data_IF_788921703793
#
_entry.id   IF_788921703793
#
_cell.length_a   1.000
_cell.length_b   1.000
_cell.length_c   1.000
_cell.angle_alpha   90.00
_cell.angle_beta   90.00
_cell.angle_gamma   90.00
#
_symmetry.space_group_name_H-M   'P 1'
#
loop_
_entity.id
_entity.type
_entity.pdbx_description
1 polymer ?
#
# COMPACT_ATOMS: atom_id res chain seq x y z
N UNK A 1 26.80 -2.18 -9.43
CA UNK A 1 25.52 -1.33 -9.11
C UNK A 1 24.57 -2.76 -10.11
N UNK A 2 25.21 -3.09 -11.71
CA UNK A 2 24.21 -4.09 -12.30
C UNK A 2 23.96 -5.11 -11.89
N UNK A 3 24.92 -6.11 -11.17
CA UNK A 3 24.95 -7.22 -10.45
C UNK A 3 23.33 -6.92 -9.68
N UNK A 4 23.79 -5.90 -8.81
CA UNK A 4 22.47 -5.73 -7.91
C UNK A 4 20.95 -5.95 -8.12
N UNK A 5 21.00 -4.76 -9.43
CA UNK A 5 19.88 -4.25 -10.19
C UNK A 5 19.03 -5.96 -10.63
N UNK A 6 20.28 -6.94 -11.42
CA UNK A 6 19.87 -7.82 -11.73
C UNK A 6 19.36 -8.68 -10.79
N UNK A 7 19.77 -8.81 -9.65
CA UNK A 7 19.82 -9.90 -8.53
C UNK A 7 18.30 -9.38 -8.03
N UNK A 8 17.86 -8.10 -8.20
CA UNK A 8 16.69 -7.68 -7.53
C UNK A 8 15.54 -8.11 -8.53
N UNK A 9 15.80 -7.75 -9.99
CA UNK A 9 15.04 -8.42 -10.97
C UNK A 9 14.55 -9.46 -10.99
N UNK A 10 15.66 -10.67 -10.44
CA UNK A 10 15.48 -12.40 -10.90
C UNK A 10 14.35 -12.15 -9.91
N UNK A 11 14.44 -12.25 -8.29
CA UNK A 11 13.85 -12.05 -7.23
C UNK A 11 12.40 -11.76 -7.09
N UNK A 12 12.89 -10.31 -8.48
CA UNK A 12 11.10 -9.79 -8.53
C UNK A 12 10.45 -10.72 -9.60
N UNK A 13 11.13 -11.18 -10.65
CA UNK A 13 10.52 -12.24 -11.61
C UNK A 13 9.95 -13.30 -10.45
N UNK A 14 10.93 -14.05 -9.90
CA UNK A 14 10.89 -15.36 -9.01
C UNK A 14 9.13 -15.12 -8.35
N UNK A 15 9.13 -14.16 -7.59
CA UNK A 15 8.09 -13.59 -6.46
C UNK A 15 6.54 -13.39 -7.72
N UNK A 16 7.02 -12.81 -8.90
CA UNK A 16 5.71 -12.88 -9.50
C UNK A 16 5.30 -13.90 -9.83
N UNK A 17 6.41 -15.00 -10.30
CA UNK A 17 5.36 -16.05 -11.10
C UNK A 17 5.12 -17.05 -9.65
N UNK A 18 5.52 -16.97 -8.96
CA UNK A 18 4.69 -17.62 -7.52
C UNK A 18 3.71 -16.97 -6.98
N UNK A 19 3.83 -15.54 -7.13
CA UNK A 19 2.39 -15.46 -6.75
C UNK A 19 1.05 -15.83 -7.99
N UNK A 20 1.56 -15.56 -9.09
CA UNK A 20 0.91 -15.43 -10.05
C UNK A 20 -0.04 -17.39 -10.44
N UNK A 21 1.31 -18.26 -9.90
CA UNK A 21 0.83 -19.99 -9.73
C UNK A 21 0.17 -20.36 -8.69
N UNK A 22 0.78 -19.23 -7.46
CA UNK A 22 -0.69 -19.26 -6.23
C UNK A 22 -2.04 -19.12 -6.31
N UNK A 23 -2.23 -17.64 -7.15
CA UNK A 23 -3.57 -16.91 -7.77
C UNK A 23 -4.01 -18.04 -8.59
N UNK A 24 -3.76 -18.74 -9.63
CA UNK A 24 -4.04 -19.38 -10.11
C UNK A 24 -4.51 -20.78 -9.58
N UNK A 25 -3.79 -20.90 -8.84
CA UNK A 25 -4.43 -22.82 -8.48
C UNK A 25 -5.53 -22.65 -7.05
N UNK A 26 -5.54 -21.32 -6.42
CA UNK A 26 -6.69 -21.11 -5.60
C UNK A 26 -7.77 -20.66 -5.94
N UNK A 27 -7.51 -19.82 -7.23
CA UNK A 27 -8.79 -19.48 -7.81
C UNK A 27 -9.90 -20.97 -8.51
N UNK A 28 -8.71 -22.05 -8.86
CA UNK A 28 -9.55 -23.22 -9.22
C UNK A 28 -9.77 -23.93 -8.13
N UNK A 29 -9.19 -24.11 -6.77
CA UNK A 29 -9.66 -24.65 -5.94
C UNK A 29 -10.89 -24.03 -5.13
N UNK A 30 -11.40 -22.85 -5.31
CA UNK A 30 -12.46 -21.99 -4.59
C UNK A 30 -13.91 -23.10 -5.33
N UNK A 31 -14.59 -23.08 -4.70
CA UNK A 31 -16.14 -23.97 -4.85
C UNK A 31 -16.81 -22.92 -5.34
N UNK A 32 -16.65 -23.21 -6.81
CA UNK A 32 -17.78 -22.95 -7.26
C UNK A 32 -17.13 -22.58 -8.75
N UNK A 33 -18.47 -23.14 -9.71
CA UNK A 33 -18.13 -22.95 -11.07
C UNK A 33 -18.18 -21.61 -11.84
N UNK A 34 -17.04 -21.13 -12.56
CA UNK A 34 -17.39 -19.90 -13.40
C UNK A 34 -18.40 -19.57 -14.26
N UNK A 35 -18.58 -20.72 -14.77
CA UNK A 35 -19.46 -21.21 -15.90
C UNK A 35 -20.90 -20.54 -15.22
N UNK A 36 -21.28 -21.27 -14.33
CA UNK A 36 -22.67 -21.54 -13.43
C UNK A 36 -22.45 -19.84 -12.79
N UNK A 37 -21.91 -19.05 -11.82
CA UNK A 37 -22.21 -18.09 -12.18
C UNK A 37 -22.05 -16.83 -12.81
N UNK A 38 -21.56 -16.69 -14.10
CA UNK A 38 -21.84 -15.69 -15.48
C UNK A 38 -23.60 -16.15 -15.81
N UNK A 39 -23.60 -17.44 -15.37
CA UNK A 39 -24.70 -17.39 -16.45
C UNK A 39 -26.32 -17.48 -15.32
N UNK A 40 -25.90 -17.42 -14.24
CA UNK A 40 -26.70 -17.39 -13.24
C UNK A 40 -28.23 -18.29 -13.26
N UNK A 41 -29.38 -17.49 -13.17
CA UNK A 41 -30.80 -18.32 -13.57
C UNK A 41 -30.36 -18.50 -14.89
N UNK A 42 -29.99 -18.70 -15.93
CA UNK A 42 -30.03 -19.11 -17.39
C UNK A 42 -29.15 -20.23 -17.65
N UNK A 43 -28.62 -20.85 -16.49
CA UNK A 43 -27.50 -21.74 -16.19
C UNK A 43 -28.07 -23.37 -16.54
N UNK A 44 -28.49 -23.83 -18.00
CA UNK A 44 -28.84 -25.21 -17.99
C UNK A 44 -27.04 -26.09 -18.63
N UNK A 45 -27.70 -27.27 -18.55
CA UNK A 45 -26.29 -28.32 -18.88
C UNK A 45 -25.73 -27.91 -20.03
N UNK A 46 -26.82 -27.77 -21.15
CA UNK A 46 -26.13 -26.94 -22.92
C UNK A 46 -25.25 -25.58 -22.86
N UNK A 47 -25.47 -24.73 -22.33
CA UNK A 47 -25.09 -23.31 -21.78
C UNK A 47 -23.88 -23.54 -20.74
N UNK A 48 -23.87 -24.81 -19.98
CA UNK A 48 -22.65 -24.81 -19.15
C UNK A 48 -21.65 -24.86 -19.75
N UNK A 49 -21.66 -26.03 -20.31
CA UNK A 49 -20.61 -26.88 -21.25
C UNK A 49 -20.33 -25.97 -21.98
N UNK A 50 -21.10 -25.03 -23.14
CA UNK A 50 -20.68 -24.58 -24.27
C UNK A 50 -19.97 -22.72 -23.89
N UNK A 51 -19.92 -22.35 -22.54
CA UNK A 51 -19.28 -21.37 -22.00
C UNK A 51 -17.95 -22.26 -21.10
N UNK A 52 -18.18 -23.17 -20.87
CA UNK A 52 -16.79 -23.91 -20.12
C UNK A 52 -15.39 -24.04 -21.26
N UNK A 53 -16.40 -24.37 -22.40
CA UNK A 53 -15.10 -24.87 -23.55
C UNK A 53 -14.55 -23.33 -24.02
N UNK A 54 -15.86 -22.37 -24.43
CA UNK A 54 -15.43 -21.11 -24.62
C UNK A 54 -14.29 -20.49 -23.78
N UNK A 55 -14.40 -20.55 -22.61
CA UNK A 55 -13.29 -20.11 -21.63
C UNK A 55 -12.28 -21.23 -21.01
N UNK A 56 -12.13 -22.73 -22.25
CA UNK A 56 -11.09 -23.15 -22.03
C UNK A 56 -10.77 -23.86 -20.15
N UNK A 57 -11.94 -23.87 -19.55
CA UNK A 57 -12.06 -24.65 -18.49
C UNK A 57 -12.17 -26.15 -18.90
N UNK A 58 -12.36 -26.63 -19.98
CA UNK A 58 -12.45 -27.83 -19.77
C UNK A 58 -10.64 -28.65 -20.45
N UNK A 59 -9.70 -28.11 -20.52
CA UNK A 59 -8.63 -28.27 -21.03
C UNK A 59 -7.90 -28.85 -19.80
N UNK A 60 -7.01 -29.98 -20.58
CA UNK A 60 -5.85 -30.11 -18.57
C UNK A 60 -5.50 -28.62 -17.92
N UNK A 61 -5.30 -29.01 -16.82
CA UNK A 61 -5.05 -27.54 -15.74
C UNK A 61 -3.37 -27.04 -15.51
N UNK A 62 -2.84 -27.85 -16.22
CA UNK A 62 -1.58 -27.53 -16.97
C UNK A 62 -1.34 -26.53 -18.13
N UNK A 63 -2.29 -26.88 -19.15
CA UNK A 63 -2.80 -26.28 -20.26
C UNK A 63 -3.14 -24.10 -20.11
N UNK A 64 -4.34 -24.91 -18.87
CA UNK A 64 -4.82 -23.30 -18.66
C UNK A 64 -3.98 -22.61 -17.64
N UNK A 65 -3.08 -22.97 -17.15
CA UNK A 65 -1.99 -22.27 -16.74
C UNK A 65 -0.94 -21.36 -17.44
N UNK A 66 -0.71 -22.36 -18.35
CA UNK A 66 0.65 -22.01 -19.55
C UNK A 66 -0.30 -20.29 -19.99
N UNK A 67 -2.09 -20.71 -20.50
CA UNK A 67 -1.96 -19.75 -21.34
C UNK A 67 -2.51 -18.52 -20.24
N UNK A 68 -2.87 -19.00 -19.03
CA UNK A 68 -2.97 -17.64 -17.72
C UNK A 68 -1.54 -16.61 -18.18
N UNK A 69 -0.18 -18.01 -17.64
CA UNK A 69 1.00 -17.09 -17.41
C UNK A 69 1.50 -16.28 -18.91
N UNK A 70 0.98 -17.03 -20.09
CA UNK A 70 1.28 -16.07 -21.09
C UNK A 70 0.84 -15.20 -21.48
N UNK A 71 -0.67 -15.16 -21.32
CA UNK A 71 -1.49 -13.83 -20.89
C UNK A 71 -1.20 -12.54 -20.60
N UNK A 72 -0.65 -12.98 -18.90
CA UNK A 72 -0.41 -12.30 -17.82
C UNK A 72 0.92 -11.42 -18.36
N UNK A 73 2.04 -12.12 -19.27
CA UNK A 73 2.97 -11.59 -20.14
C UNK A 73 2.32 -10.63 -20.80
N UNK A 74 1.51 -10.92 -22.05
CA UNK A 74 1.12 -10.00 -22.76
C UNK A 74 0.23 -8.62 -22.31
N UNK A 75 -0.02 -8.48 -21.41
CA UNK A 75 -0.78 -7.60 -20.77
C UNK A 75 -2.56 -8.47 -21.08
N UNK A 76 -2.79 -9.61 -21.68
CA UNK A 76 -3.89 -9.83 -21.53
C UNK A 76 -4.54 -10.52 -20.09
N UNK A 77 -5.32 -9.66 -19.00
CA UNK A 77 -5.86 -10.29 -17.95
C UNK A 77 -7.04 -10.82 -17.84
N UNK A 78 -7.41 -10.83 -19.08
CA UNK A 78 -9.14 -11.47 -19.06
C UNK A 78 -10.05 -10.19 -19.38
N UNK A 79 -11.30 -10.71 -19.49
CA UNK A 79 -12.71 -9.88 -19.24
C UNK A 79 -13.57 -10.18 -17.71
N UNK A 80 -13.76 -9.14 -17.36
CA UNK A 80 -14.46 -9.42 -16.20
C UNK A 80 -15.71 -10.51 -16.33
N UNK A 81 -16.23 -11.07 -15.38
CA UNK A 81 -17.33 -12.04 -15.92
C UNK A 81 -18.41 -11.41 -15.53
N UNK A 82 -18.36 -10.36 -14.77
CA UNK A 82 -19.68 -9.74 -14.47
C UNK A 82 -20.22 -8.48 -15.38
N UNK A 83 -18.90 -7.84 -15.38
CA UNK A 83 -19.21 -5.96 -15.98
C UNK A 83 -18.58 -6.38 -17.46
N UNK A 84 -18.39 -7.57 -17.77
CA UNK A 84 -17.99 -7.69 -19.65
C UNK A 84 -16.69 -7.03 -20.19
N UNK A 85 -16.37 -6.10 -19.51
CA UNK A 85 -15.00 -4.92 -19.43
C UNK A 85 -13.88 -5.83 -19.39
N UNK A 86 -12.69 -5.30 -19.98
CA UNK A 86 -11.08 -5.92 -19.92
C UNK A 86 -10.66 -5.01 -18.69
N UNK A 87 -10.32 -6.25 -18.13
CA UNK A 87 -9.98 -6.38 -16.61
C UNK A 87 -9.17 -5.36 -16.42
N UNK A 88 -7.87 -4.74 -17.10
CA UNK A 88 -7.01 -4.01 -17.29
C UNK A 88 -7.66 -2.94 -17.40
N UNK A 89 -8.56 -2.26 -18.27
CA UNK A 89 -9.21 -1.20 -17.92
C UNK A 89 -10.15 -0.87 -16.74
N UNK A 90 -11.04 -1.75 -16.17
CA UNK A 90 -11.55 -1.51 -14.73
C UNK A 90 -10.11 -1.16 -13.97
N UNK A 91 -9.47 -1.59 -13.76
CA UNK A 91 -7.86 -1.60 -12.70
C UNK A 91 -7.85 -0.39 -12.99
N UNK A 92 -6.97 0.35 -14.51
CA UNK A 92 -6.53 1.87 -14.53
C UNK A 92 -7.27 2.88 -14.26
N UNK A 93 -8.92 2.60 -14.54
CA UNK A 93 -9.80 3.48 -13.96
C UNK A 93 -9.41 4.07 -12.59
N UNK A 94 -9.53 3.00 -11.64
CA UNK A 94 -9.57 3.02 -10.01
C UNK A 94 -8.21 3.52 -9.94
N UNK A 95 -7.12 2.14 -10.27
CA UNK A 95 -5.34 2.96 -9.80
C UNK A 95 -4.66 4.20 -8.99
N UNK A 96 -5.21 5.53 -9.68
CA UNK A 96 -4.73 6.14 -9.88
C UNK A 96 -5.25 6.90 -8.22
N UNK A 97 -6.71 6.83 -7.66
CA UNK A 97 -7.24 6.54 -6.65
C UNK A 97 -6.17 6.27 -5.03
N UNK A 98 -5.93 4.77 -5.41
CA UNK A 98 -5.27 4.08 -4.51
C UNK A 98 -3.95 4.46 -4.93
N UNK A 99 -3.60 4.97 -5.67
CA UNK A 99 -1.85 5.96 -5.76
C UNK A 99 -1.93 7.68 -4.91
N UNK A 100 -3.29 7.82 -5.24
CA UNK A 100 -3.26 9.44 -4.60
C UNK A 100 -3.15 9.63 -3.03
N UNK A 101 -3.90 8.37 -2.86
CA UNK A 101 -4.28 8.31 -1.86
C UNK A 101 -3.36 7.55 -0.45
N UNK A 102 -1.89 6.75 -1.07
CA UNK A 102 -0.90 5.96 -0.82
C UNK A 102 0.19 7.67 -0.58
N UNK A 103 0.08 8.00 -1.57
CA UNK A 103 1.15 8.73 -1.47
C UNK A 103 0.34 10.10 -0.56
N UNK A 104 -0.33 10.52 -0.55
CA UNK A 104 -0.80 11.62 0.05
C UNK A 104 -0.78 11.34 1.46
N UNK A 105 -1.18 10.20 2.10
CA UNK A 105 -0.57 9.32 3.39
C UNK A 105 0.44 9.50 3.87
N UNK A 106 1.23 8.77 2.74
CA UNK A 106 2.79 8.96 3.13
C UNK A 106 3.47 10.23 3.52
N UNK A 107 3.05 11.13 2.44
CA UNK A 107 3.61 12.09 2.71
C UNK A 107 3.92 13.27 4.01
N UNK A 108 1.96 13.03 4.43
CA UNK A 108 1.26 13.58 5.68
C UNK A 108 1.65 12.99 6.69
N UNK A 109 1.97 11.15 6.70
CA UNK A 109 2.70 10.37 7.61
C UNK A 109 3.95 10.82 8.28
N UNK A 110 4.89 11.21 7.02
CA UNK A 110 6.70 12.20 7.29
C UNK A 110 6.40 12.88 7.81
N UNK A 111 5.93 14.01 6.99
CA UNK A 111 5.47 15.44 7.64
C UNK A 111 5.25 15.21 9.23
N UNK A 112 4.35 14.55 9.60
CA UNK A 112 3.81 14.69 10.74
C UNK A 112 4.82 13.60 11.92
N UNK A 113 5.37 12.32 11.20
CA UNK A 113 6.18 11.70 11.68
C UNK A 113 7.82 12.20 12.26
N UNK A 114 8.14 12.57 11.14
CA UNK A 114 9.59 12.94 11.05
C UNK A 114 9.44 14.07 12.48
N UNK A 115 9.18 15.20 13.04
CA UNK A 115 9.27 16.17 13.86
C UNK A 115 8.65 15.83 14.91
N UNK A 116 7.65 14.65 15.30
CA UNK A 116 7.33 14.37 16.67
C UNK A 116 8.02 13.48 16.90
N UNK A 117 8.97 12.71 15.99
CA UNK A 117 9.97 11.79 16.85
C UNK A 117 11.32 12.38 17.09
N UNK A 118 12.08 13.82 16.13
CA UNK A 118 12.72 14.37 16.54
C UNK A 118 12.47 15.23 18.24
N UNK A 119 11.11 15.61 18.16
CA UNK A 119 11.15 16.41 18.97
C UNK A 119 10.68 15.13 20.89
N UNK A 120 10.52 13.70 20.45
CA UNK A 120 10.40 12.90 20.82
C UNK A 120 11.89 12.31 21.94
N UNK A 121 12.65 12.45 20.92
CA UNK A 121 13.98 12.25 21.23
C UNK A 121 14.96 13.26 21.86
N UNK A 122 14.91 14.89 21.57
CA UNK A 122 15.32 15.85 22.03
C UNK A 122 14.45 16.14 23.64
N UNK A 123 13.77 15.69 24.25
CA UNK A 123 12.99 15.99 24.88
C UNK A 123 13.07 14.45 25.89
N UNK A 124 14.06 13.47 25.69
CA UNK A 124 14.02 11.85 25.86
C UNK A 124 13.59 11.99 27.87
N UNK A 125 12.77 11.28 28.06
CA UNK A 125 12.26 10.98 29.27
C UNK A 125 11.42 11.79 29.82
N UNK A 126 11.02 12.74 29.31
CA UNK A 126 9.96 14.13 29.78
C UNK A 126 8.92 13.54 29.22
N UNK A 127 7.84 14.50 29.75
CA UNK A 127 6.68 14.75 29.05
C UNK A 127 6.10 14.35 27.67
N UNK A 128 7.11 15.47 26.73
CA UNK A 128 6.69 15.22 25.08
C UNK A 128 6.97 13.73 24.70
N UNK A 129 8.37 12.74 24.99
CA UNK A 129 8.84 11.65 24.67
C UNK A 129 7.88 10.87 25.12
N UNK A 130 7.07 10.30 26.81
CA UNK A 130 6.19 9.91 27.20
C UNK A 130 4.87 9.80 26.14
N UNK A 131 4.71 11.20 26.08
CA UNK A 131 3.05 11.66 25.12
C UNK A 131 3.23 10.54 23.31
N UNK A 132 4.25 11.27 23.52
CA UNK A 132 4.55 10.77 21.67
C UNK A 132 4.36 9.02 21.79
N UNK A 133 5.01 8.52 22.94
CA UNK A 133 5.27 7.10 22.51
C UNK A 133 4.05 6.41 22.65
N UNK A 134 3.21 6.71 23.69
CA UNK A 134 2.10 5.80 24.05
C UNK A 134 1.25 6.52 23.02
N UNK A 135 1.03 7.56 22.16
CA UNK A 135 0.26 8.41 21.20
C UNK A 135 0.45 6.96 19.68
N UNK A 136 1.83 6.99 20.18
CA UNK A 136 2.47 6.15 19.03
C UNK A 136 1.75 3.91 18.88
N UNK A 137 2.10 4.16 20.11
CA UNK A 137 1.61 3.53 20.46
C UNK A 137 0.25 2.72 20.31
N UNK A 138 -0.90 3.61 20.80
CA UNK A 138 -2.48 3.17 20.35
C UNK A 138 -2.36 3.48 18.67
N UNK A 139 -1.78 4.27 17.84
CA UNK A 139 -1.86 4.36 16.72
C UNK A 139 -1.38 2.81 15.94
N UNK A 140 -0.39 2.34 16.42
CA UNK A 140 -0.30 1.01 15.94
C UNK A 140 -0.59 -0.67 16.21
N UNK A 141 -1.30 0.15 17.40
CA UNK A 141 -2.53 -1.02 18.32
C UNK A 141 -3.49 -1.32 17.40
N UNK A 142 -3.99 -0.58 16.98
CA UNK A 142 -5.53 -0.45 16.24
C UNK A 142 -4.97 -0.44 14.85
N UNK A 143 -6.15 -1.59 13.83
CA UNK A 143 -6.43 -2.01 13.56
C UNK A 143 -6.91 -0.83 11.87
N UNK A 144 -6.35 -0.57 11.40
CA UNK A 144 -6.36 0.77 10.15
C UNK A 144 -8.24 0.76 10.03
N UNK A 145 -8.94 0.15 9.83
CA UNK A 145 -10.39 0.29 9.56
C UNK A 145 -10.92 0.68 10.81
N UNK A 146 -10.31 0.52 11.91
CA UNK A 146 -11.14 0.83 13.16
C UNK A 146 -11.35 2.28 13.54
N UNK A 147 -9.41 2.58 12.96
CA UNK A 147 -9.48 4.35 13.19
C UNK A 147 -10.46 4.38 12.13
N UNK A 148 -10.37 4.40 11.02
CA UNK A 148 -10.89 4.96 9.82
C UNK A 148 -12.66 5.34 10.45
N UNK A 149 -13.39 3.86 10.86
CA UNK A 149 -14.66 4.05 11.70
C UNK A 149 -14.45 5.06 12.68
N UNK A 150 -13.74 5.51 13.42
CA UNK A 150 -13.56 6.46 14.60
C UNK A 150 -13.84 7.60 14.14
N UNK A 151 -12.86 7.69 13.03
CA UNK A 151 -13.04 9.07 12.33
C UNK A 151 -13.97 9.32 11.22
N UNK A 152 -14.56 8.60 10.57
CA UNK A 152 -15.84 8.69 10.02
C UNK A 152 -16.83 8.83 11.03
N UNK A 153 -17.17 8.39 12.13
CA UNK A 153 -18.36 8.95 12.95
C UNK A 153 -18.19 10.31 13.77
N UNK A 154 -16.46 10.68 14.02
CA UNK A 154 -16.62 11.73 14.80
C UNK A 154 -16.83 12.75 13.27
N UNK A 155 -16.23 13.39 12.73
CA UNK A 155 -15.71 13.83 11.27
C UNK A 155 -16.74 14.18 10.99
N UNK A 156 -17.00 13.09 9.95
CA UNK A 156 -18.27 13.27 9.43
C UNK A 156 -19.47 12.91 9.68
N UNK A 157 -20.10 12.10 10.67
CA UNK A 157 -21.47 12.17 11.21
C UNK A 157 -21.53 12.96 12.09
N UNK A 158 -20.90 13.32 13.83
CA UNK A 158 -20.91 13.99 14.54
C UNK A 158 -20.76 15.54 14.72
N UNK A 159 -19.77 16.05 13.96
CA UNK A 159 -18.87 17.05 13.36
C UNK A 159 -19.38 17.48 11.84
N UNK A 160 -20.27 16.75 11.18
CA UNK A 160 -20.13 16.85 9.48
C UNK A 160 -19.07 17.79 9.05
N UNK A 161 -18.03 18.01 8.95
CA UNK A 161 -16.94 18.22 8.70
C UNK A 161 -16.56 17.99 7.18
N UNK A 162 -16.78 16.78 6.81
CA UNK A 162 -16.57 15.96 5.83
C UNK A 162 -17.36 14.88 5.35
N UNK A 163 -17.49 15.07 4.09
CA UNK A 163 -18.38 13.93 3.80
C UNK A 163 -18.35 12.33 4.28
N UNK A 164 -19.59 11.86 4.20
CA UNK A 164 -19.37 10.36 4.79
C UNK A 164 -19.17 9.17 3.55
N UNK A 165 -19.17 9.78 2.36
CA UNK A 165 -19.18 9.01 1.35
C UNK A 165 -18.26 9.51 0.69
N UNK A 166 -16.68 9.10 -0.06
CA UNK A 166 -15.70 9.60 -0.60
C UNK A 166 -16.24 9.53 -2.15
N UNK A 167 -15.49 10.48 -3.36
CA UNK A 167 -16.14 10.46 -4.49
C UNK A 167 -17.35 10.48 -4.42
N UNK A 168 -17.36 11.76 -4.26
CA UNK A 168 -19.39 12.67 -4.35
C UNK A 168 -18.63 13.50 -5.39
N UNK A 169 -20.34 13.85 -6.14
CA UNK A 169 -20.26 14.73 -7.09
C UNK A 169 -19.45 16.36 -7.59
N UNK A 170 -18.97 16.39 -6.27
CA UNK A 170 -17.74 17.47 -6.48
C UNK A 170 -16.25 17.24 -7.21
N UNK A 171 -16.53 17.72 -8.12
CA UNK A 171 -15.32 17.47 -9.07
C UNK A 171 -13.85 18.78 -8.82
N UNK A 172 -14.22 19.46 -8.48
CA UNK A 172 -13.50 21.04 -7.86
C UNK A 172 -12.51 20.28 -7.40
N UNK A 173 -10.97 21.31 -6.86
CA UNK A 173 -10.18 20.47 -6.50
C UNK A 173 -10.42 20.89 -4.80
N UNK A 174 -11.21 21.52 -4.37
CA UNK A 174 -11.70 21.53 -2.97
C UNK A 174 -12.61 20.15 -2.78
N UNK A 175 -13.32 20.05 -3.54
CA UNK A 175 -14.48 18.88 -3.05
C UNK A 175 -13.35 17.24 -3.25
N UNK A 176 -12.18 17.20 -3.79
CA UNK A 176 -11.55 16.34 -4.16
C UNK A 176 -10.64 16.10 -3.10
N UNK A 177 -10.25 17.51 -2.84
CA UNK A 177 -9.30 17.62 -1.39
C UNK A 177 -10.16 17.21 -0.12
N UNK A 178 -11.40 17.54 -0.20
CA UNK A 178 -12.17 17.05 1.09
C UNK A 178 -12.59 15.68 0.89
N UNK A 179 -13.26 14.76 -0.32
CA UNK A 179 -13.07 13.45 0.01
C UNK A 179 -11.47 12.55 0.40
N UNK A 180 -10.54 13.23 -0.15
CA UNK A 180 -9.18 12.48 0.42
C UNK A 180 -8.93 12.63 1.87
N UNK A 181 -9.21 13.44 2.20
CA UNK A 181 -8.66 13.95 3.93
C UNK A 181 -8.70 13.12 5.11
N UNK A 182 -10.50 12.86 4.89
CA UNK A 182 -10.21 11.62 6.05
C UNK A 182 -9.87 10.32 5.65
N UNK A 183 -9.29 10.07 4.74
CA UNK A 183 -8.68 8.47 4.09
C UNK A 183 -7.30 8.44 4.65
N UNK A 184 -6.79 10.24 4.04
CA UNK A 184 -5.37 10.14 3.70
C UNK A 184 -4.84 10.12 5.27
N UNK A 185 -5.42 10.90 6.33
CA UNK A 185 -5.30 11.36 7.84
C UNK A 185 -5.19 9.81 8.39
N UNK A 186 -6.32 8.66 8.17
CA UNK A 186 -6.40 7.62 9.01
C UNK A 186 -5.44 6.90 8.29
N UNK A 187 -4.73 6.55 6.91
CA UNK A 187 -3.36 6.11 6.64
C UNK A 187 -2.12 6.94 7.51
N UNK A 188 -2.32 7.99 7.32
CA UNK A 188 -0.94 8.94 7.81
C UNK A 188 -1.11 8.94 9.18
N UNK A 189 -1.54 8.73 10.01
CA UNK A 189 -1.84 8.49 11.91
C UNK A 189 -0.83 7.23 11.84
N UNK A 190 -1.08 5.91 11.01
CA UNK A 190 -0.50 5.20 11.44
C UNK A 190 1.12 5.27 10.93
N UNK A 191 1.23 5.76 9.96
CA UNK A 191 2.53 5.76 8.67
C UNK A 191 3.58 6.75 10.36
N UNK A 192 2.85 7.61 10.63
CA UNK A 192 3.11 8.97 11.14
C UNK A 192 3.41 7.99 12.56
N UNK A 193 3.20 6.91 13.43
CA UNK A 193 3.25 6.25 14.49
C UNK A 193 4.67 5.57 14.37
N UNK A 194 4.93 4.83 13.11
CA UNK A 194 5.91 4.05 12.65
C UNK A 194 7.06 4.92 12.81
N UNK A 195 6.83 6.21 11.52
CA UNK A 195 8.10 7.23 11.51
C UNK A 195 8.61 7.24 12.47
N UNK A 196 7.71 8.21 13.76
CA UNK A 196 8.16 8.47 15.22
C UNK A 196 8.61 7.96 15.97
N UNK A 197 8.09 6.24 16.11
CA UNK A 197 9.11 5.83 16.74
C UNK A 197 10.08 5.41 16.01
N UNK A 198 10.74 5.08 14.39
CA UNK A 198 11.81 4.61 14.41
C UNK A 198 13.05 6.20 14.31
N UNK A 199 12.41 6.99 14.03
CA UNK A 199 12.98 8.52 14.07
C UNK A 199 13.47 9.00 15.00
N UNK A 200 12.89 8.58 16.47
CA UNK A 200 13.12 8.28 17.79
C UNK A 200 14.05 7.83 18.01
N UNK A 201 14.22 6.85 17.75
CA UNK A 201 15.15 5.83 18.06
C UNK A 201 16.65 6.12 17.62
N UNK A 202 16.37 6.44 16.76
CA UNK A 202 17.43 6.72 15.67
C UNK A 202 18.37 7.80 15.35
N UNK A 203 17.62 9.43 16.34
CA UNK A 203 18.18 10.44 16.56
C UNK A 203 18.77 9.81 18.16
N UNK A 204 18.02 9.18 18.66
CA UNK A 204 18.82 9.28 20.25
C UNK A 204 19.75 8.18 20.26
N UNK A 205 20.30 7.14 18.89
CA UNK A 205 21.31 6.57 19.23
C UNK A 205 22.35 8.14 18.38
N UNK A 206 22.25 8.79 17.62
CA UNK A 206 22.91 9.49 16.54
C UNK A 206 23.45 10.97 17.83
N UNK A 207 22.41 11.32 18.75
CA UNK A 207 22.83 12.40 19.17
C UNK A 207 23.43 12.07 20.35
N UNK A 208 23.94 10.96 20.95
CA UNK A 208 24.93 9.78 21.74
C UNK A 208 26.39 10.01 20.68
N UNK A 209 26.63 10.50 19.77
CA UNK A 209 27.89 9.82 18.55
C UNK A 209 29.00 10.95 19.61
N UNK A 210 29.86 11.19 19.12
CA UNK A 210 31.21 11.87 19.27
C UNK A 210 30.88 13.44 18.78
N UNK A 211 30.90 13.21 17.31
CA UNK A 211 30.61 14.10 16.66
C UNK A 211 29.57 14.97 16.93
N UNK A 212 28.22 14.95 17.47
CA UNK A 212 27.85 15.48 17.87
C UNK A 212 28.21 16.17 19.22
N UNK A 213 28.87 15.51 20.06
CA UNK A 213 29.56 16.25 21.70
C UNK A 213 30.48 17.25 21.00
N UNK A 214 30.88 17.34 20.01
CA UNK A 214 32.13 18.36 19.25
C UNK A 214 31.15 19.35 18.90
N UNK A 215 30.34 19.02 18.04
CA UNK A 215 29.88 19.89 17.28
C UNK A 215 28.76 21.21 18.61
N UNK A 216 28.46 20.51 20.16
CA UNK A 216 28.30 21.15 21.44
C UNK A 216 29.19 21.99 21.34
N UNK A 217 29.98 21.24 22.05
CA UNK A 217 31.91 21.59 22.90
C UNK A 217 32.06 23.10 22.26
N UNK A 218 31.85 22.72 20.32
CA UNK A 218 32.33 24.22 19.17
C UNK A 218 30.98 25.81 20.06
N UNK A 219 30.36 25.30 20.51
CA UNK A 219 29.25 26.40 20.71
C UNK A 219 27.83 26.17 19.72
N UNK A 220 27.52 25.33 18.87
CA UNK A 220 27.20 25.53 17.67
C UNK A 220 25.60 25.23 18.60
N UNK A 221 24.62 26.29 17.69
CA UNK A 221 23.20 26.01 18.02
C UNK A 221 22.56 25.18 18.03
N UNK A 222 21.66 24.59 19.03
CA UNK A 222 21.27 23.10 19.26
C UNK A 222 20.41 22.59 18.18
N UNK A 223 19.49 23.81 17.74
CA UNK A 223 19.20 23.68 16.18
C UNK A 223 19.59 23.39 15.34
N UNK A 224 20.71 24.01 15.12
CA UNK A 224 21.68 23.64 13.72
C UNK A 224 21.97 21.93 14.23
N UNK A 225 22.64 21.81 15.25
CA UNK A 225 22.89 20.45 15.29
C UNK A 225 22.20 19.22 15.62
N UNK A 226 20.74 19.31 15.42
CA UNK A 226 19.73 18.37 15.88
C UNK A 226 19.28 18.68 13.70
N UNK A 227 19.16 19.70 13.46
CA UNK A 227 18.53 19.49 12.16
C UNK A 227 19.87 19.52 10.93
N UNK A 228 20.87 20.04 11.20
CA UNK A 228 22.00 20.05 9.79
C UNK A 228 22.93 18.56 10.08
N UNK A 229 23.70 18.35 11.76
CA UNK A 229 24.25 17.23 11.77
C UNK A 229 24.13 15.95 12.01
N UNK A 230 23.02 16.01 13.45
CA UNK A 230 22.27 14.92 13.64
C UNK A 230 20.98 14.09 12.63
N UNK A 231 20.40 14.95 11.87
CA UNK A 231 19.35 14.42 10.86
C UNK A 231 19.77 13.60 9.62
N UNK A 232 20.60 14.40 9.38
CA UNK A 232 21.69 13.66 8.07
C UNK A 232 21.81 12.15 8.41
N UNK A 233 21.89 11.89 9.81
CA UNK A 233 22.86 10.25 9.67
C UNK A 233 21.29 9.83 10.27
N UNK A 234 20.35 10.43 10.66
CA UNK A 234 18.89 9.72 11.50
C UNK A 234 18.16 9.79 10.01
N UNK A 235 18.74 9.93 8.67
CA UNK A 235 17.70 10.23 7.60
C UNK A 235 17.50 8.42 7.56
N UNK A 236 19.15 8.05 7.29
CA UNK A 236 19.19 6.47 6.50
C UNK A 236 18.15 5.93 7.02
N UNK A 237 18.32 5.31 8.46
CA UNK A 237 17.53 4.17 8.83
C UNK A 237 15.70 4.84 8.72
N UNK A 238 15.38 6.21 8.48
CA UNK A 238 13.92 6.62 8.02
C UNK A 238 13.64 6.51 7.05
N UNK A 239 14.31 6.59 6.14
CA UNK A 239 14.60 6.59 4.21
C UNK A 239 13.69 4.60 4.36
N UNK A 240 14.17 4.47 5.09
CA UNK A 240 14.63 2.69 4.85
C UNK A 240 13.35 2.74 5.31
N UNK A 241 12.61 3.01 6.68
CA UNK A 241 11.47 2.18 6.93
C UNK A 241 10.09 2.88 6.37
N UNK A 242 10.80 4.18 6.05
CA UNK A 242 9.64 4.87 4.82
C UNK A 242 9.18 4.11 3.39
N UNK A 243 10.56 3.73 3.07
CA UNK A 243 10.09 2.84 1.76
C UNK A 243 9.67 1.61 2.14
N UNK A 244 10.00 0.49 3.16
CA UNK A 244 9.61 -0.29 3.44
C UNK A 244 7.81 -0.27 3.96
N UNK A 245 7.67 0.97 4.51
CA UNK A 245 5.96 0.94 4.91
C UNK A 245 5.23 1.22 3.51
N UNK A 246 5.58 1.95 2.53
CA UNK A 246 4.82 2.15 1.30
C UNK A 246 4.16 0.69 0.63
N UNK A 247 4.71 -0.38 0.92
CA UNK A 247 4.09 -1.36 0.49
C UNK A 247 3.00 -1.85 1.49
N UNK A 248 2.93 -1.73 2.91
CA UNK A 248 2.17 -1.46 3.83
C UNK A 248 0.85 -0.81 3.79
N UNK A 249 1.21 0.32 3.09
CA UNK A 249 0.52 1.29 2.85
C UNK A 249 -0.74 0.89 2.04
N UNK A 250 -0.06 0.42 0.95
CA UNK A 250 -0.89 -0.15 -0.07
C UNK A 250 -1.74 -1.31 0.03
N UNK A 251 -1.58 -2.23 0.79
CA UNK A 251 -1.99 -2.53 1.57
C UNK A 251 -3.38 -2.73 3.00
N UNK A 252 -3.29 -1.58 3.46
CA UNK A 252 -3.80 -1.06 4.60
C UNK A 252 -4.90 0.63 3.55
N UNK A 253 -4.35 0.45 1.99
CA UNK A 253 -5.54 1.26 1.84
C UNK A 253 -6.97 0.77 1.16
N UNK A 254 -6.48 -0.64 1.06
CA UNK A 254 -8.46 -1.50 1.08
C UNK A 254 -9.11 -1.59 1.64
N UNK A 255 -8.64 -1.36 3.47
CA UNK A 255 -9.73 -1.44 3.93
C UNK A 255 -10.02 0.03 4.03
N UNK A 256 -9.45 0.88 4.08
CA UNK A 256 -9.63 2.30 4.32
C UNK A 256 -10.00 2.57 2.76
N UNK A 257 -10.27 2.42 1.81
CA UNK A 257 -11.05 2.22 0.73
C UNK A 257 -12.59 1.80 1.34
N UNK A 258 -12.95 0.61 1.68
CA UNK A 258 -14.24 0.06 1.50
C UNK A 258 -14.65 0.80 3.19
N UNK A 259 -14.35 1.38 3.75
CA UNK A 259 -14.66 2.12 5.00
C UNK A 259 -15.22 3.52 4.78
N UNK A 260 -14.22 4.19 3.82
CA UNK A 260 -14.80 5.61 3.40
C UNK A 260 -15.22 5.30 1.62
N UNK A 261 -15.75 4.12 1.64
CA UNK A 261 -16.36 4.24 0.05
C UNK A 261 -15.93 4.87 -1.04
N UNK A 262 -14.38 4.89 -0.80
CA UNK A 262 -13.69 5.82 -1.77
C UNK A 262 -13.26 4.39 -3.32
N UNK A 263 -13.76 4.79 -4.58
CA UNK A 263 -13.10 4.48 -5.70
C UNK A 263 -12.05 4.31 -5.89
N UNK A 264 -11.33 2.70 -5.56
CA UNK A 264 -10.23 2.11 -6.15
C UNK A 264 -9.98 0.72 -5.90
N UNK A 265 -8.64 0.31 -5.79
CA UNK A 265 -8.37 -0.96 -6.01
C UNK A 265 -8.67 -1.94 -4.99
N UNK A 266 -9.30 -1.41 -3.52
CA UNK A 266 -9.51 -2.31 -2.85
C UNK A 266 -10.90 -2.43 -2.64
N UNK A 267 -11.95 -1.87 -3.21
CA UNK A 267 -13.15 -1.42 -2.97
C UNK A 267 -13.59 -2.32 -4.74
N UNK A 268 -12.69 -2.28 -5.35
CA UNK A 268 -12.49 -3.51 -6.68
C UNK A 268 -12.41 -4.91 -6.44
N UNK A 269 -11.49 -5.12 -5.67
CA UNK A 269 -11.29 -6.49 -5.31
C UNK A 269 -12.22 -7.15 -4.29
N UNK A 270 -12.81 -6.42 -3.38
CA UNK A 270 -13.92 -6.87 -2.63
C UNK A 270 -15.07 -7.05 -3.46
N UNK A 271 -15.61 -5.83 -4.21
CA UNK A 271 -16.53 -5.89 -5.22
C UNK A 271 -16.33 -7.47 -6.09
N UNK A 272 -15.26 -7.65 -6.90
CA UNK A 272 -14.83 -8.78 -7.50
C UNK A 272 -15.48 -10.04 -6.35
N UNK A 273 -14.99 -10.07 -5.37
CA UNK A 273 -15.22 -11.08 -4.29
C UNK A 273 -16.50 -11.76 -4.14
N UNK A 274 -17.00 -10.78 -3.64
CA UNK A 274 -18.37 -10.88 -3.22
C UNK A 274 -19.53 -11.11 -4.92
N UNK A 275 -18.69 -11.08 -5.81
CA UNK A 275 -19.86 -11.10 -6.64
C UNK A 275 -19.07 -12.46 -7.87
N UNK A 276 -18.13 -13.04 -7.41
CA UNK A 276 -17.42 -14.41 -7.33
C UNK A 276 -16.54 -13.97 -9.03
N UNK A 277 -16.33 -12.71 -9.44
CA UNK A 277 -16.11 -12.40 -10.81
C UNK A 277 -13.87 -12.97 -10.79
N UNK A 278 -14.42 -14.43 -10.80
CA UNK A 278 -12.64 -14.98 -10.57
C UNK A 278 -11.36 -14.31 -11.94
N UNK A 279 -12.41 -13.82 -12.83
CA UNK A 279 -10.93 -13.50 -14.06
C UNK A 279 -10.58 -11.86 -13.31
N UNK A 280 -11.99 -11.33 -13.02
CA UNK A 280 -11.38 -9.88 -12.34
C UNK A 280 -10.30 -10.24 -11.36
N UNK A 281 -10.80 -11.44 -10.10
CA UNK A 281 -10.00 -11.17 -8.83
C UNK A 281 -8.76 -11.49 -9.55
N UNK A 282 -7.83 -12.81 -10.29
CA UNK A 282 -6.53 -13.16 -11.11
C UNK A 282 -6.07 -11.98 -11.04
N UNK A 283 -6.95 -10.96 -12.07
CA UNK A 283 -5.96 -9.97 -12.78
C UNK A 283 -5.90 -8.91 -11.44
N UNK A 284 -7.06 -8.73 -10.75
CA UNK A 284 -6.47 -7.54 -9.89
C UNK A 284 -5.30 -8.08 -8.71
N UNK A 285 -5.12 -9.19 -8.49
CA UNK A 285 -3.81 -9.56 -7.74
C UNK A 285 -2.77 -9.72 -8.20
N UNK A 286 -2.65 -10.34 -9.52
CA UNK A 286 -1.69 -10.07 -10.70
C UNK A 286 -1.06 -8.55 -10.14
N UNK A 287 -2.02 -7.12 -10.78
CA UNK A 287 -1.40 -6.06 -10.98
C UNK A 287 -1.26 -5.48 -9.74
N UNK A 288 -2.07 -5.81 -8.52
CA UNK A 288 -1.56 -5.84 -6.92
C UNK A 288 -0.23 -6.11 -7.01
N UNK A 289 0.31 -7.23 -7.17
CA UNK A 289 1.77 -7.34 -6.76
C UNK A 289 2.50 -7.14 -7.86
N UNK A 290 2.29 -6.77 -9.07
CA UNK A 290 3.44 -6.04 -9.87
C UNK A 290 3.56 -4.63 -9.10
N UNK A 291 2.65 -3.90 -8.59
CA UNK A 291 2.85 -2.96 -7.76
C UNK A 291 3.54 -3.41 -7.03
N UNK A 292 3.44 -4.02 -5.81
CA UNK A 292 4.07 -4.25 -4.69
C UNK A 292 5.49 -4.46 -4.96
N UNK A 293 5.62 -5.02 -6.13
CA UNK A 293 7.07 -5.43 -6.54
C UNK A 293 7.88 -4.26 -6.60
N UNK A 294 7.22 -3.19 -7.55
CA UNK A 294 7.57 -2.00 -8.58
C UNK A 294 8.03 -1.07 -7.19
N UNK A 295 6.80 -0.98 -6.22
CA UNK A 295 7.29 -0.19 -5.23
C UNK A 295 8.62 -0.91 -4.25
N UNK A 296 8.59 -2.44 -4.07
CA UNK A 296 9.97 -2.33 -3.34
C UNK A 296 11.15 -2.77 -4.26
N UNK A 297 11.17 -2.72 -4.97
CA UNK A 297 12.44 -2.01 -6.56
C UNK A 297 12.97 -1.15 -6.37
N UNK A 298 11.78 0.02 -6.32
CA UNK A 298 12.34 1.31 -6.04
C UNK A 298 12.82 1.79 -4.80
N UNK A 299 12.29 1.14 -3.76
CA UNK A 299 12.82 1.41 -2.16
C UNK A 299 13.99 0.58 -1.87
N UNK A 300 14.45 -0.23 -2.97
CA UNK A 300 15.61 -0.87 -2.43
C UNK A 300 16.78 -0.07 -3.84
N UNK A 301 16.83 0.49 -4.25
CA UNK A 301 16.90 1.29 -5.59
C UNK A 301 17.18 2.68 -4.30
N UNK A 302 16.30 3.38 -3.86
CA UNK A 302 16.57 4.28 -3.02
C UNK A 302 17.93 4.48 -2.35
N UNK A 303 17.68 3.02 -1.71
CA UNK A 303 18.73 2.58 -0.36
C UNK A 303 20.25 2.64 -0.97
N UNK A 304 20.27 1.78 -2.13
CA UNK A 304 21.61 2.05 -2.98
C UNK A 304 22.17 3.77 -3.52
N UNK A 305 21.03 4.37 -3.06
CA UNK A 305 21.55 5.74 -3.49
C UNK A 305 22.24 6.02 -2.43
N UNK A 306 20.94 6.31 -1.32
CA UNK A 306 21.42 6.93 0.14
C UNK A 306 22.71 6.70 1.01
N UNK A 307 22.47 5.37 0.71
CA UNK A 307 23.62 4.45 1.35
C UNK A 307 24.63 4.03 0.91
N UNK A 308 25.70 5.06 1.24
CA UNK A 308 27.16 4.50 0.43
C UNK A 308 27.79 3.59 0.94
N UNK A 309 27.21 3.02 2.36
CA UNK A 309 28.21 2.04 2.65
C UNK A 309 27.31 0.24 2.25
N UNK A 310 25.93 0.44 1.81
CA UNK A 310 25.51 -0.57 1.18
C UNK A 310 26.91 -1.17 -0.57
N UNK A 311 27.95 -2.06 0.51
CA UNK A 311 28.67 -2.67 -0.82
C UNK A 311 28.14 -3.48 -2.18
N UNK A 312 27.75 -3.32 -2.73
CA UNK A 312 27.12 -4.28 -3.87
C UNK A 312 27.76 -5.60 -4.15
N UNK A 313 28.13 -6.38 -3.02
CA UNK A 313 28.24 -7.69 -2.94
C UNK A 313 27.04 -8.91 -3.90
#
# INVERSE_FOLDING_TARGET
MTSFILKRLGFAVVTLVAVLSLVFFIVRILPGDPAMVILGDQANAASIAALRTKLGLDRPMLVQYFVFLSGAVRGDWGVSMVSGRPVIAEVLSVLPNTIELTLVSLVLGVIIGVPAGVWAAVNRNRIPDIVTRVVSLLGLSAPAFVSGIVLLLVFAIALQWFPVISGGQDQSLGGRLRDLALPAVNLALIMAAYVTRVTRSAMLEVLGQDYVRTARAKGIPAGIVIWRHAMRNCLIPVITVIGLYLGILIGNSVLTEIVFNRPGLGKLIVGALTQRDYTMLQGMIVIYTLIVVLVNLITDLTYGLVDPRVQYR
#
